data_IF_499627882514
#
_entry.id   IF_499627882514
#
_cell.length_a   1.000
_cell.length_b   1.000
_cell.length_c   1.000
_cell.angle_alpha   90.00
_cell.angle_beta   90.00
_cell.angle_gamma   90.00
#
_symmetry.space_group_name_H-M   'P 1'
#
loop_
_entity.id
_entity.type
_entity.pdbx_description
1 polymer ?
#
# COMPACT_ATOMS: atom_id res chain seq x y z
N UNK A 1 24.79 6.49 -38.75
CA UNK A 1 26.63 6.19 -38.31
C UNK A 1 25.70 6.49 -36.60
N UNK A 2 25.10 4.84 -35.54
CA UNK A 2 24.76 5.27 -34.26
C UNK A 2 26.15 5.82 -34.07
N UNK A 3 26.42 7.07 -33.40
CA UNK A 3 27.31 7.95 -32.68
C UNK A 3 27.63 7.00 -31.18
N UNK A 4 28.96 6.72 -30.94
CA UNK A 4 28.71 6.36 -29.66
C UNK A 4 28.69 6.89 -28.52
N UNK A 5 28.58 8.32 -28.59
CA UNK A 5 28.14 9.16 -27.89
C UNK A 5 26.36 9.10 -27.27
N UNK A 6 25.80 8.26 -28.47
CA UNK A 6 24.18 7.80 -28.55
C UNK A 6 23.80 6.87 -27.76
N UNK A 7 25.00 5.73 -27.52
CA UNK A 7 24.81 4.47 -26.92
C UNK A 7 25.01 4.87 -25.46
N UNK A 8 26.21 5.86 -25.62
CA UNK A 8 26.53 6.34 -23.80
C UNK A 8 25.44 7.18 -23.21
N UNK A 9 24.59 7.89 -23.64
CA UNK A 9 23.64 8.87 -23.52
C UNK A 9 22.72 7.68 -23.06
N UNK A 10 22.44 6.91 -24.33
CA UNK A 10 21.05 5.51 -23.31
C UNK A 10 21.73 4.62 -22.14
N UNK A 11 22.70 4.49 -22.27
CA UNK A 11 23.26 3.54 -21.05
C UNK A 11 23.01 4.51 -19.60
N UNK A 12 23.34 5.84 -20.13
CA UNK A 12 23.03 7.00 -18.57
C UNK A 12 21.56 6.27 -18.38
N UNK A 13 20.64 7.02 -19.19
CA UNK A 13 19.60 6.84 -19.04
C UNK A 13 19.01 5.63 -18.17
N UNK A 14 19.26 4.43 -19.13
CA UNK A 14 18.37 3.61 -18.72
C UNK A 14 18.93 2.66 -16.73
N UNK A 15 20.63 3.27 -16.79
CA UNK A 15 20.75 3.62 -15.45
C UNK A 15 20.26 4.12 -14.27
N UNK A 16 19.59 5.17 -14.81
CA UNK A 16 19.22 6.49 -14.01
C UNK A 16 17.42 6.29 -14.10
N UNK A 17 16.98 5.45 -14.65
CA UNK A 17 15.54 5.10 -14.60
C UNK A 17 15.15 3.99 -13.46
N UNK A 18 16.81 2.47 -13.83
CA UNK A 18 16.53 1.42 -13.08
C UNK A 18 16.54 1.91 -11.13
N UNK A 19 17.68 2.94 -11.12
CA UNK A 19 17.52 3.41 -9.96
C UNK A 19 16.66 4.45 -9.25
N UNK A 20 16.17 5.19 -10.54
CA UNK A 20 14.50 5.78 -9.63
C UNK A 20 13.31 4.67 -9.50
N UNK A 21 13.21 3.64 -10.12
CA UNK A 21 12.42 2.40 -10.34
C UNK A 21 12.52 1.61 -8.62
N UNK A 22 13.99 1.13 -8.21
CA UNK A 22 14.50 0.62 -7.27
C UNK A 22 14.06 1.37 -5.86
N UNK A 23 14.14 2.96 -6.11
CA UNK A 23 13.75 3.86 -4.98
C UNK A 23 12.35 3.98 -4.99
N UNK A 24 11.23 4.06 -6.17
CA UNK A 24 9.93 3.99 -5.97
C UNK A 24 9.15 2.65 -5.44
N UNK A 25 10.12 1.43 -5.81
CA UNK A 25 9.59 0.23 -5.21
C UNK A 25 10.00 0.12 -3.51
N UNK A 26 11.19 0.64 -3.16
CA UNK A 26 11.45 0.60 -1.83
C UNK A 26 10.68 1.30 -1.10
N UNK A 27 10.06 2.61 -1.13
CA UNK A 27 9.05 3.50 -0.75
C UNK A 27 8.12 2.91 -1.00
N UNK A 28 7.48 2.45 -1.69
CA UNK A 28 5.60 1.56 -1.88
C UNK A 28 6.31 0.63 -0.34
N UNK A 29 7.38 -0.46 -0.84
CA UNK A 29 7.45 -1.51 0.38
C UNK A 29 6.84 -0.49 1.90
N UNK A 30 7.91 0.27 2.12
CA UNK A 30 7.91 1.17 3.14
C UNK A 30 6.76 1.72 3.72
N UNK A 31 5.73 2.15 2.59
CA UNK A 31 4.57 2.32 2.95
C UNK A 31 3.43 1.64 3.35
N UNK A 32 3.52 0.37 2.58
CA UNK A 32 2.78 -0.87 3.01
C UNK A 32 3.27 -1.36 4.10
N UNK A 33 4.43 -1.45 4.67
CA UNK A 33 4.51 -1.85 5.81
C UNK A 33 4.63 -0.87 6.91
N UNK A 34 4.63 0.51 6.58
CA UNK A 34 3.69 1.63 7.53
C UNK A 34 2.03 1.49 7.91
N UNK A 35 1.09 1.34 6.60
CA UNK A 35 0.01 1.43 6.86
C UNK A 35 -0.65 0.14 7.85
N UNK A 36 0.35 -1.28 7.30
CA UNK A 36 0.02 -2.29 7.78
C UNK A 36 0.19 -2.23 9.48
N UNK A 37 1.16 -1.46 10.04
CA UNK A 37 1.79 -1.20 11.28
C UNK A 37 0.78 -0.10 12.04
N UNK A 38 0.23 0.59 11.45
CA UNK A 38 -0.63 1.84 11.61
C UNK A 38 -1.81 0.86 12.28
N UNK A 39 -2.44 0.49 10.88
CA UNK A 39 -3.77 -0.61 11.12
C UNK A 39 -3.92 -1.79 12.76
N UNK A 40 -2.52 -2.52 12.43
CA UNK A 40 -2.62 -3.28 13.66
C UNK A 40 -2.62 -2.77 14.98
N UNK A 41 -1.67 -1.45 15.40
CA UNK A 41 -2.09 -0.57 16.38
C UNK A 41 -3.32 -0.19 16.67
N UNK A 42 -3.95 0.76 15.68
CA UNK A 42 -5.36 0.53 15.77
C UNK A 42 -6.10 -0.21 16.07
N UNK A 43 -5.90 -1.42 15.72
CA UNK A 43 -6.73 -2.77 15.84
C UNK A 43 -6.70 -2.86 17.74
N UNK A 44 -5.49 -2.92 17.94
CA UNK A 44 -5.23 -3.16 19.71
C UNK A 44 -5.61 -2.31 20.71
N UNK A 45 -5.09 -0.87 20.32
CA UNK A 45 -6.02 0.08 21.19
C UNK A 45 -7.59 0.30 21.43
N UNK A 46 -8.23 -0.34 19.45
CA UNK A 46 -9.56 -0.19 19.57
C UNK A 46 -10.50 -1.68 20.84
N UNK A 47 -9.37 -2.67 20.74
CA UNK A 47 -10.12 -3.35 21.32
C UNK A 47 -9.86 -3.51 22.59
N UNK A 48 -8.64 -3.00 23.04
CA UNK A 48 -8.54 -3.01 24.55
C UNK A 48 -9.20 -1.49 25.01
N UNK A 49 -10.01 -1.03 24.01
CA UNK A 49 -10.68 0.10 24.83
C UNK A 49 -12.08 -0.57 25.25
N UNK A 50 -12.65 -1.16 24.10
CA UNK A 50 -14.17 -2.14 24.18
C UNK A 50 -13.81 -3.50 25.26
N UNK A 51 -12.48 -3.55 25.37
CA UNK A 51 -12.30 -4.32 26.82
C UNK A 51 -12.73 -3.69 28.38
N UNK A 52 -12.17 -2.47 28.19
CA UNK A 52 -12.21 -1.34 29.62
C UNK A 52 -13.60 -1.12 29.43
N UNK A 53 -14.44 -0.60 28.37
CA UNK A 53 -15.54 -0.50 28.26
C UNK A 53 -16.56 -1.64 29.27
N UNK A 54 -16.82 -3.13 28.26
CA UNK A 54 -17.02 -3.84 28.76
C UNK A 54 -17.13 -4.21 30.27
N UNK A 55 -15.56 -3.88 31.32
CA UNK A 55 -15.06 -4.38 32.52
C UNK A 55 -15.97 -3.18 33.12
N UNK A 56 -16.56 -2.22 32.73
CA UNK A 56 -17.21 -0.99 33.54
C UNK A 56 -18.56 -1.34 33.69
N UNK A 57 -19.07 -2.01 32.70
CA UNK A 57 -20.81 -2.38 32.89
C UNK A 57 -21.36 -3.64 33.40
N UNK A 58 -22.32 -4.00 34.08
CA UNK A 58 -23.21 -4.88 34.76
C UNK A 58 -23.99 -5.65 34.23
N UNK A 59 -24.67 -4.55 33.00
CA UNK A 59 -25.77 -5.16 32.56
C UNK A 59 -25.20 -6.28 31.18
N UNK A 60 -26.27 -6.88 31.21
CA UNK A 60 -26.03 -7.65 29.36
C UNK A 60 -26.22 -6.90 28.05
N UNK A 61 -27.54 -6.15 28.34
CA UNK A 61 -27.88 -5.31 27.40
C UNK A 61 -26.69 -4.29 26.68
N UNK A 62 -26.10 -3.38 28.07
CA UNK A 62 -24.90 -2.67 27.46
C UNK A 62 -24.04 -3.02 27.21
N UNK A 63 -23.59 -4.78 27.59
CA UNK A 63 -22.12 -5.21 26.70
C UNK A 63 -22.54 -5.75 25.20
N UNK A 64 -24.05 -5.99 25.04
CA UNK A 64 -24.63 -6.01 23.25
C UNK A 64 -23.97 -4.74 22.61
N UNK A 65 -24.72 -4.11 23.59
CA UNK A 65 -24.32 -2.32 22.91
C UNK A 65 -23.03 -1.90 22.37
N UNK A 66 -22.42 -2.13 23.16
CA UNK A 66 -20.74 -2.10 23.47
C UNK A 66 -20.11 -2.81 22.36
N UNK A 67 -20.36 -4.35 22.04
CA UNK A 67 -20.07 -5.38 21.17
C UNK A 67 -20.53 -4.82 19.89
N UNK A 68 -21.85 -4.51 20.06
CA UNK A 68 -22.29 -3.52 18.83
C UNK A 68 -21.75 -2.63 18.00
N UNK A 69 -21.18 -1.75 18.40
CA UNK A 69 -20.49 -0.55 18.51
C UNK A 69 -19.43 -0.92 17.76
N UNK A 70 -18.37 -1.39 18.82
CA UNK A 70 -17.03 -2.07 18.31
C UNK A 70 -16.87 -2.92 17.21
N UNK A 71 -18.16 -4.03 16.88
CA UNK A 71 -18.30 -4.78 15.34
C UNK A 71 -18.51 -3.50 14.50
N UNK A 72 -19.22 -2.76 14.16
CA UNK A 72 -19.93 -1.61 13.51
C UNK A 72 -18.27 -0.96 13.06
N UNK A 73 -17.77 -0.05 14.11
CA UNK A 73 -16.39 0.54 14.22
C UNK A 73 -15.42 -0.21 13.46
N UNK A 74 -15.00 -1.29 14.39
CA UNK A 74 -13.92 -2.55 12.91
C UNK A 74 -14.16 -2.52 12.13
N UNK A 75 -15.76 -3.10 11.29
CA UNK A 75 -15.71 -3.47 10.33
C UNK A 75 -15.23 -1.83 9.46
N UNK A 76 -16.05 -1.11 9.53
CA UNK A 76 -15.36 0.53 9.24
C UNK A 76 -13.91 0.43 8.73
N UNK A 77 -12.97 0.34 9.77
CA UNK A 77 -11.78 0.55 10.01
C UNK A 77 -11.20 -0.33 9.05
N UNK A 78 -11.59 -1.52 9.26
CA UNK A 78 -11.04 -2.59 8.31
C UNK A 78 -11.66 -2.45 6.86
N UNK A 79 -12.42 -1.99 6.10
CA UNK A 79 -12.48 -1.27 4.82
C UNK A 79 -12.08 -0.37 4.37
N UNK A 80 -11.91 1.10 5.31
CA UNK A 80 -10.60 1.87 4.78
C UNK A 80 -9.48 1.94 4.78
N UNK A 81 -8.76 1.01 5.73
CA UNK A 81 -7.34 0.63 5.98
C UNK A 81 -7.11 -0.40 4.99
N UNK A 82 -8.08 -1.58 4.53
CA UNK A 82 -8.05 -2.70 3.66
C UNK A 82 -7.66 -1.61 2.59
N UNK A 83 -8.68 -0.48 1.97
CA UNK A 83 -8.74 -0.28 0.79
C UNK A 83 -7.39 0.92 0.54
N UNK A 84 -6.79 1.43 1.31
CA UNK A 84 -5.53 1.55 1.17
C UNK A 84 -4.60 0.87 1.02
N UNK A 85 -4.71 -0.03 1.73
CA UNK A 85 -3.35 -1.33 1.89
C UNK A 85 -3.43 -1.79 -0.04
N UNK A 86 -4.47 -1.73 -0.28
CA UNK A 86 -4.76 -2.67 -1.58
C UNK A 86 -4.69 -1.97 -2.57
N UNK A 87 -5.00 -0.32 -1.87
CA UNK A 87 -4.02 0.72 -3.21
C UNK A 87 -3.20 1.02 -3.29
N UNK A 88 -2.17 0.67 -2.66
CA UNK A 88 -0.53 0.35 -2.73
C UNK A 88 -0.06 -0.49 -3.46
N UNK A 89 -0.44 -1.82 -2.82
CA UNK A 89 -0.67 -3.13 -3.61
C UNK A 89 -0.57 -2.74 -4.66
N UNK A 90 -1.67 -2.51 -5.82
CA UNK A 90 -2.09 -1.77 -6.82
C UNK A 90 -0.87 -1.04 -7.56
N UNK A 91 -0.48 -0.15 -6.72
CA UNK A 91 0.50 1.22 -7.06
C UNK A 91 1.37 0.27 -7.54
N UNK A 92 2.40 -0.74 -6.00
CA UNK A 92 4.00 -1.29 -6.28
C UNK A 92 3.15 -2.37 -7.33
N UNK A 93 2.13 -3.00 -8.27
CA UNK A 93 2.10 -3.68 -8.90
C UNK A 93 2.16 -2.40 -10.50
N UNK A 94 1.71 -1.77 -10.65
CA UNK A 94 1.58 -0.99 -11.52
C UNK A 94 3.17 -0.64 -11.93
N UNK A 95 3.95 0.05 -11.02
CA UNK A 95 5.47 0.43 -11.09
C UNK A 95 6.25 -0.81 -11.82
N UNK A 96 5.85 -1.88 -11.50
CA UNK A 96 6.38 -3.24 -11.44
C UNK A 96 6.15 -3.56 -13.49
N UNK A 97 5.20 -3.09 -13.61
CA UNK A 97 4.61 -3.11 -14.89
C UNK A 97 5.32 -2.17 -16.37
N UNK A 98 6.03 -0.67 -15.62
CA UNK A 98 5.83 0.34 -16.03
C UNK A 98 6.98 -0.43 -17.46
N UNK A 99 8.09 -1.00 -17.02
CA UNK A 99 9.25 -0.98 -17.84
C UNK A 99 8.17 -1.78 -19.11
N UNK A 100 7.39 -2.41 -19.10
CA UNK A 100 6.50 -3.51 -20.42
C UNK A 100 5.90 -2.51 -21.04
N UNK A 101 5.43 -1.23 -20.40
CA UNK A 101 4.67 -1.09 -21.37
C UNK A 101 5.54 0.05 -22.10
N UNK A 102 6.61 0.68 -21.85
CA UNK A 102 7.92 1.20 -22.69
C UNK A 102 8.62 0.23 -23.19
N UNK A 103 8.15 -1.33 -23.28
CA UNK A 103 8.82 -2.46 -24.44
C UNK A 103 7.93 -2.39 -25.35
N UNK A 104 6.41 -2.48 -25.36
CA UNK A 104 5.27 -2.57 -26.12
C UNK A 104 5.46 -1.39 -27.01
N UNK A 105 5.37 -0.08 -26.61
CA UNK A 105 5.35 1.00 -27.15
C UNK A 105 6.56 1.05 -28.16
N UNK A 106 7.32 0.44 -27.78
CA UNK A 106 8.97 0.43 -28.74
C UNK A 106 8.54 -0.92 -30.13
N UNK A 107 7.68 -2.23 -29.49
CA UNK A 107 7.80 -2.60 -30.57
C UNK A 107 6.56 -2.39 -31.89
N UNK A 108 5.85 -1.48 -31.07
CA UNK A 108 4.26 -0.59 -32.23
C UNK A 108 4.81 0.51 -33.12
N UNK A 109 5.90 0.93 -32.62
CA UNK A 109 6.73 2.29 -33.23
C UNK A 109 7.55 1.85 -34.56
N UNK A 110 7.85 0.28 -34.19
CA UNK A 110 8.98 -0.63 -34.86
C UNK A 110 8.50 -1.01 -36.19
N UNK A 111 6.74 -1.38 -36.41
CA UNK A 111 6.12 -2.17 -37.03
C UNK A 111 5.25 -0.71 -38.24
#
# INVERSE_FOLDING_TARGET
MIKFEDFQQYGQEQFASAVASAAEMGSNAQAIATAVGDYAKKSVEDGSAMVTELATVRSVEKAFEIQGDYARMAYENFVTEGQKIGGLYADLAKQACKPFEGFMAKMTSAA
#
